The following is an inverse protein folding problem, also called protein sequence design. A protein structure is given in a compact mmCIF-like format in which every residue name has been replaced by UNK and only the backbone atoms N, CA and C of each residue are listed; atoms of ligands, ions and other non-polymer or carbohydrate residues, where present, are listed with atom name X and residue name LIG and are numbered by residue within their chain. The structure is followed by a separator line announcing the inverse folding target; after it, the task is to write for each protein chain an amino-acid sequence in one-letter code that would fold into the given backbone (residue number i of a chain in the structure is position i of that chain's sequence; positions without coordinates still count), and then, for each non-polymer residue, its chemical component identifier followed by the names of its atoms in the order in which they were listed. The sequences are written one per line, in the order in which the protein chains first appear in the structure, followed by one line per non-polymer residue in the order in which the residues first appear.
data_IF_645891058152
#
_entry.id   IF_645891058152
#
_cell.length_a   1.000
_cell.length_b   1.000
_cell.length_c   1.000
_cell.angle_alpha   90.00
_cell.angle_beta   90.00
_cell.angle_gamma   90.00
#
_symmetry.space_group_name_H-M   'P 1'
#
loop_
_entity.id
_entity.type
_entity.pdbx_description
1 polymer ?
#
# COMPACT_ATOMS: atom_id res chain seq x y z
N UNK A 1 -26.10 -21.92 2.08
CA UNK A 1 -25.97 -20.33 1.08
C UNK A 1 -25.35 -19.30 2.04
N UNK A 2 -24.55 -19.00 0.95
CA UNK A 2 -23.60 -18.17 1.81
C UNK A 2 -24.56 -16.48 1.79
N UNK A 3 -25.75 -15.75 1.33
CA UNK A 3 -26.38 -15.00 0.84
C UNK A 3 -27.70 -15.17 0.93
N UNK A 4 -28.47 -14.16 1.71
CA UNK A 4 -29.83 -14.31 1.22
C UNK A 4 -30.49 -12.86 0.25
N UNK A 5 -31.68 -12.83 0.60
CA UNK A 5 -32.21 -12.03 -0.24
C UNK A 5 -33.65 -11.39 -0.30
N UNK A 6 -34.43 -10.64 -0.81
CA UNK A 6 -36.22 -10.60 -0.64
C UNK A 6 -36.58 -11.15 -1.68
N UNK A 7 -37.39 -10.09 -2.51
CA UNK A 7 -37.86 -10.53 -4.08
C UNK A 7 -36.88 -10.39 -4.64
N UNK A 8 -37.15 -11.24 -6.08
CA UNK A 8 -36.02 -11.16 -7.35
C UNK A 8 -36.95 -9.91 -7.56
N UNK A 9 -37.87 -8.74 -7.37
CA UNK A 9 -37.59 -7.23 -8.39
C UNK A 9 -38.07 -6.34 -6.73
N UNK A 10 -37.24 -6.15 -6.26
CA UNK A 10 -37.14 -5.86 -4.85
C UNK A 10 -36.73 -4.36 -5.11
N UNK A 11 -37.27 -3.01 -5.07
CA UNK A 11 -37.24 -2.13 -5.27
C UNK A 11 -36.00 -0.94 -4.02
N UNK A 12 -35.15 -0.66 -4.51
CA UNK A 12 -34.25 -0.18 -3.37
C UNK A 12 -33.45 0.87 -3.86
N UNK A 13 -33.15 1.72 -3.28
CA UNK A 13 -32.56 3.31 -3.51
C UNK A 13 -31.18 2.80 -3.39
N UNK A 14 -30.12 2.92 -4.14
CA UNK A 14 -28.39 2.74 -4.41
C UNK A 14 -27.79 4.30 -3.77
N UNK A 15 -27.38 4.26 -2.65
CA UNK A 15 -26.60 5.30 -2.06
C UNK A 15 -25.38 4.99 -2.74
N UNK A 16 -24.87 6.27 -3.53
CA UNK A 16 -22.93 6.36 -4.20
C UNK A 16 -22.34 6.87 -2.01
N UNK A 17 -21.96 5.71 -1.77
CA UNK A 17 -20.31 6.13 -0.26
C UNK A 17 -19.45 7.34 -1.06
N UNK A 18 -19.30 6.35 -2.16
CA UNK A 18 -17.65 7.45 -2.80
C UNK A 18 -18.25 8.04 -3.65
N UNK A 19 -18.68 9.27 -3.84
CA UNK A 19 -19.58 9.39 -5.90
C UNK A 19 -18.33 10.29 -6.38
N UNK A 20 -16.98 11.11 -5.43
CA UNK A 20 -15.82 11.04 -6.46
C UNK A 20 -15.24 9.98 -7.47
N UNK A 21 -15.33 8.35 -6.98
CA UNK A 21 -14.67 7.20 -7.01
C UNK A 21 -14.65 7.04 -8.56
N UNK A 22 -13.56 6.41 -9.29
CA UNK A 22 -13.39 6.31 -10.65
C UNK A 22 -14.81 5.71 -10.86
N UNK A 23 -14.79 4.38 -10.42
CA UNK A 23 -15.83 3.33 -10.95
C UNK A 23 -16.95 3.67 -10.95
N UNK A 24 -17.85 4.66 -10.07
CA UNK A 24 -18.82 4.71 -9.97
C UNK A 24 -19.23 6.37 -10.93
N UNK A 25 -18.28 6.76 -11.31
CA UNK A 25 -18.21 8.23 -12.21
C UNK A 25 -19.59 8.09 -12.78
N UNK A 26 -19.93 7.71 -13.55
CA UNK A 26 -20.84 7.02 -14.69
C UNK A 26 -22.50 7.44 -14.18
N UNK A 27 -22.16 7.64 -12.49
CA UNK A 27 -23.67 7.80 -11.98
C UNK A 27 -23.82 9.47 -11.45
N UNK A 28 -23.22 10.07 -12.10
CA UNK A 28 -22.46 11.53 -11.67
C UNK A 28 -22.90 11.62 -10.28
N UNK A 29 -22.48 11.51 -9.27
CA UNK A 29 -22.61 11.57 -7.80
C UNK A 29 -23.85 11.68 -7.02
N UNK A 30 -24.88 11.02 -7.89
CA UNK A 30 -26.67 10.90 -7.26
C UNK A 30 -27.15 9.72 -7.17
N UNK A 31 -27.22 9.17 -5.43
CA UNK A 31 -27.86 8.17 -5.68
C UNK A 31 -29.31 7.66 -6.93
N UNK A 32 -29.74 6.45 -6.93
CA UNK A 32 -30.51 5.79 -7.90
C UNK A 32 -31.04 4.90 -7.79
N UNK A 33 -32.65 4.39 -8.02
CA UNK A 33 -33.56 3.63 -7.88
C UNK A 33 -32.73 2.40 -8.58
N UNK A 34 -33.12 1.67 -7.66
CA UNK A 34 -33.02 -0.44 -8.71
C UNK A 34 -33.83 -1.08 -8.16
N UNK A 35 -34.22 -2.16 -9.32
CA UNK A 35 -35.13 -3.14 -9.13
C UNK A 35 -34.10 -4.29 -9.30
N UNK A 36 -34.02 -5.26 -8.32
CA UNK A 36 -33.22 -6.47 -8.64
C UNK A 36 -33.33 -7.49 -7.50
N UNK A 37 -32.99 -8.51 -7.79
CA UNK A 37 -32.69 -9.57 -6.85
C UNK A 37 -31.75 -9.33 -5.61
N UNK A 38 -31.52 -8.94 -4.48
CA UNK A 38 -30.01 -8.22 -3.80
C UNK A 38 -30.11 -9.23 -2.57
N UNK A 39 -28.76 -10.03 -3.17
CA UNK A 39 -28.28 -10.97 -2.11
C UNK A 39 -27.13 -10.01 -0.99
N UNK A 40 -27.28 -10.34 -0.06
CA UNK A 40 -27.01 -9.60 0.83
C UNK A 40 -26.03 -10.37 1.69
N UNK A 41 -24.93 -9.99 1.23
CA UNK A 41 -23.71 -10.42 2.27
C UNK A 41 -23.04 -9.96 3.48
N UNK A 42 -23.11 -11.19 4.47
CA UNK A 42 -22.68 -10.77 5.50
C UNK A 42 -21.08 -10.95 5.95
N UNK A 43 -20.55 -11.94 6.06
CA UNK A 43 -19.01 -12.15 6.71
C UNK A 43 -18.49 -11.80 5.18
N UNK A 44 -18.85 -11.91 3.77
CA UNK A 44 -17.88 -12.11 2.86
C UNK A 44 -17.34 -10.63 2.79
N UNK A 45 -17.74 -9.22 3.33
CA UNK A 45 -17.49 -8.32 3.08
C UNK A 45 -16.90 -6.87 4.60
N UNK A 46 -16.08 -6.53 4.71
CA UNK A 46 -16.28 -5.28 5.69
C UNK A 46 -15.67 -4.15 5.06
N UNK A 47 -16.06 -3.29 5.34
CA UNK A 47 -15.95 -1.85 5.61
C UNK A 47 -14.45 -1.43 6.16
N UNK A 48 -13.80 -2.41 7.05
CA UNK A 48 -12.65 -2.61 7.66
C UNK A 48 -11.56 -3.38 6.78
N UNK A 49 -11.64 -3.65 5.28
CA UNK A 49 -11.05 -4.63 4.61
C UNK A 49 -11.46 -4.01 2.86
N UNK A 50 -12.46 -3.34 2.54
CA UNK A 50 -13.01 -3.49 1.64
C UNK A 50 -13.57 -1.59 1.12
N UNK A 51 -13.10 -0.89 0.02
CA UNK A 51 -13.63 0.22 -0.28
C UNK A 51 -15.07 0.10 -0.98
N UNK A 52 -15.74 0.28 0.09
CA UNK A 52 -17.31 0.50 -0.22
C UNK A 52 -17.96 1.70 -1.36
N UNK A 53 -18.62 1.01 -2.31
CA UNK A 53 -18.97 2.16 -3.90
C UNK A 53 -20.47 2.52 -3.37
N UNK A 54 -20.93 1.24 -3.00
CA UNK A 54 -22.32 1.43 -3.83
C UNK A 54 -23.20 0.85 -2.06
N UNK A 55 -23.48 1.14 -1.70
CA UNK A 55 -24.95 0.54 -0.26
C UNK A 55 -26.18 0.86 -0.64
N UNK A 56 -27.30 0.18 0.08
CA UNK A 56 -28.85 0.69 0.38
C UNK A 56 -28.78 1.85 0.72
N UNK A 57 -29.43 2.93 0.27
CA UNK A 57 -29.87 4.53 1.26
C UNK A 57 -31.07 4.13 1.75
N UNK A 58 -30.65 3.25 3.56
CA UNK A 58 -31.85 3.14 4.25
C UNK A 58 -32.99 4.33 4.46
N UNK A 59 -32.78 5.29 4.67
CA UNK A 59 -33.35 6.57 4.51
C UNK A 59 -34.50 6.83 3.15
N UNK A 60 -34.22 5.80 2.00
CA UNK A 60 -35.09 6.15 1.19
C UNK A 60 -35.62 4.55 0.86
N UNK A 61 -35.15 3.71 1.20
CA UNK A 61 -35.27 2.28 1.05
C UNK A 61 -36.40 1.96 2.09
N UNK A 62 -37.00 1.53 2.04
CA UNK A 62 -38.31 0.83 3.01
C UNK A 62 -37.63 -0.39 3.06
N UNK A 63 -37.43 -1.06 4.64
CA UNK A 63 -37.26 -2.02 5.38
C UNK A 63 -38.26 -2.35 6.25
N UNK A 64 -39.13 -1.58 6.32
CA UNK A 64 -40.34 -2.54 7.43
C UNK A 64 -41.36 -3.73 7.04
N UNK A 65 -40.92 -3.68 5.71
CA UNK A 65 -41.30 -5.56 5.13
C UNK A 65 -40.33 -6.06 5.29
N UNK A 66 -39.03 -6.11 6.11
CA UNK A 66 -38.44 -7.34 6.22
C UNK A 66 -38.83 -8.65 7.15
N UNK A 67 -39.51 -9.65 6.35
CA UNK A 67 -39.79 -10.95 7.02
C UNK A 67 -39.06 -11.70 6.36
N UNK A 68 -37.92 -12.04 6.23
CA UNK A 68 -37.03 -13.60 5.74
C UNK A 68 -35.87 -13.66 6.28
N UNK A 69 -35.82 -14.62 7.33
CA UNK A 69 -34.91 -15.36 7.98
C UNK A 69 -33.58 -15.15 7.22
N UNK A 70 -32.71 -14.72 7.90
CA UNK A 70 -31.16 -14.20 7.03
C UNK A 70 -30.60 -13.05 6.66
N UNK A 71 -32.02 -12.67 5.80
CA UNK A 71 -31.39 -10.76 4.87
C UNK A 71 -30.95 -9.80 5.79
N UNK A 72 -30.66 -10.06 7.07
CA UNK A 72 -30.54 -8.78 8.16
C UNK A 72 -28.72 -8.50 8.42
N UNK A 73 -28.24 -7.60 8.28
CA UNK A 73 -27.46 -7.29 9.26
C UNK A 73 -27.59 -6.15 10.12
N UNK A 74 -26.92 -6.81 11.32
CA UNK A 74 -27.20 -5.81 13.03
C UNK A 74 -26.61 -4.49 12.64
N UNK A 75 -25.68 -4.25 11.62
CA UNK A 75 -24.93 -2.64 11.67
C UNK A 75 -25.87 -2.59 11.01
N UNK A 76 -26.78 -2.96 9.38
CA UNK A 76 -27.56 -2.33 8.80
C UNK A 76 -26.92 -1.54 7.26
N UNK A 77 -25.63 -2.61 7.69
CA UNK A 77 -24.56 -1.86 6.54
C UNK A 77 -25.05 -2.83 5.32
N UNK A 78 -25.35 -2.63 3.85
CA UNK A 78 -25.86 -3.39 2.72
C UNK A 78 -25.40 -2.51 1.49
N UNK A 79 -23.79 -3.60 1.46
CA UNK A 79 -22.60 -2.95 0.79
C UNK A 79 -23.11 -3.43 -1.07
N UNK A 80 -23.47 -2.52 -1.94
CA UNK A 80 -23.92 -3.62 -2.80
C UNK A 80 -22.58 -3.59 -4.09
N UNK A 81 -21.75 -2.64 -3.61
CA UNK A 81 -20.15 -2.50 -4.73
C UNK A 81 -19.26 -2.28 -3.83
N UNK A 82 -18.01 -3.15 -3.98
CA UNK A 82 -16.93 -2.39 -3.74
C UNK A 82 -15.85 -2.87 -4.61
N UNK A 83 -14.88 -2.36 -4.03
CA UNK A 83 -13.05 -2.84 -4.64
C UNK A 83 -12.13 -2.66 -3.70
N UNK A 84 -11.23 -3.15 -3.96
CA UNK A 84 -9.86 -3.28 -2.93
C UNK A 84 -8.65 -4.01 -3.89
N UNK A 85 -7.42 -4.22 -3.07
CA UNK A 85 -6.53 -4.98 -3.57
C UNK A 85 -6.16 -6.23 -2.58
N UNK A 86 -5.77 -7.20 -3.35
CA UNK A 86 -5.53 -8.41 -2.80
C UNK A 86 -3.80 -8.35 -3.16
N UNK A 87 -3.15 -8.09 -1.98
CA UNK A 87 -1.24 -8.08 -2.66
C UNK A 87 -1.31 -7.11 -3.71
N UNK A 88 -0.65 -7.21 -5.01
CA UNK A 88 -1.44 -6.22 -6.53
C UNK A 88 -2.45 -6.43 -7.10
N UNK A 89 -2.93 -7.97 -7.04
CA UNK A 89 -4.51 -7.97 -7.67
C UNK A 89 -5.37 -7.05 -6.99
N UNK A 90 -6.33 -7.17 -8.14
CA UNK A 90 -7.70 -5.83 -7.76
C UNK A 90 -8.86 -6.66 -7.98
N UNK A 91 -9.74 -6.12 -7.05
CA UNK A 91 -10.32 -6.68 -6.76
C UNK A 91 -11.80 -6.01 -6.97
N UNK A 92 -13.02 -6.00 -8.34
CA UNK A 92 -14.03 -5.79 -8.12
C UNK A 92 -15.22 -6.76 -7.92
N UNK A 93 -16.13 -6.02 -6.81
CA UNK A 93 -17.39 -6.67 -6.90
C UNK A 93 -18.60 -5.87 -6.80
N UNK A 94 -19.81 -6.41 -7.48
CA UNK A 94 -20.75 -6.03 -7.31
C UNK A 94 -22.24 -7.38 -7.11
N UNK A 95 -23.07 -6.97 -6.55
CA UNK A 95 -24.49 -7.77 -6.05
C UNK A 95 -25.34 -7.83 -7.31
N UNK A 96 -25.19 -6.78 -8.35
CA UNK A 96 -25.80 -6.52 -9.05
C UNK A 96 -25.71 -7.83 -10.53
N UNK A 97 -27.52 -7.89 -11.10
CA UNK A 97 -27.44 -8.68 -12.72
C UNK A 97 -27.94 -9.86 -12.10
N UNK A 98 -29.04 -9.86 -11.50
CA UNK A 98 -29.56 -11.59 -11.62
C UNK A 98 -31.30 -11.06 -12.41
N UNK A 99 -31.45 -9.60 -12.34
CA UNK A 99 -32.81 -9.15 -13.49
C UNK A 99 -32.48 -8.89 -14.84
N UNK A 100 -32.48 -9.67 -15.81
CA UNK A 100 -32.04 -9.17 -16.97
C UNK A 100 -32.27 -8.03 -17.09
N UNK A 101 -33.02 -7.19 -17.13
CA UNK A 101 -33.14 -5.43 -17.28
C UNK A 101 -31.79 -4.75 -16.72
N UNK A 102 -31.65 -5.40 -15.70
CA UNK A 102 -30.11 -5.17 -15.53
C UNK A 102 -29.12 -4.51 -16.44
N UNK A 103 -28.66 -5.67 -17.76
CA UNK A 103 -27.49 -5.22 -18.32
C UNK A 103 -28.79 -4.83 -19.65
N UNK A 104 -29.44 -4.22 -19.83
CA UNK A 104 -30.36 -3.33 -20.71
C UNK A 104 -30.15 -1.57 -20.12
N UNK A 105 -29.85 -1.63 -18.73
CA UNK A 105 -29.29 -0.15 -18.11
C UNK A 105 -28.53 0.38 -18.64
N UNK A 106 -28.19 1.39 -19.61
CA UNK A 106 -27.03 1.87 -19.88
C UNK A 106 -25.69 2.95 -18.84
N UNK A 107 -26.55 3.06 -17.62
CA UNK A 107 -25.79 3.96 -16.00
C UNK A 107 -25.08 2.34 -15.93
N UNK A 108 -25.78 1.25 -15.67
CA UNK A 108 -25.32 0.02 -14.54
C UNK A 108 -24.22 -0.87 -15.98
N UNK A 109 -24.13 -0.73 -17.30
CA UNK A 109 -23.48 -1.29 -18.39
C UNK A 109 -22.15 -0.40 -18.28
N UNK A 110 -21.85 0.77 -17.94
CA UNK A 110 -20.74 2.05 -18.02
C UNK A 110 -19.74 1.93 -17.13
N UNK A 111 -20.82 1.12 -15.35
CA UNK A 111 -20.28 1.18 -14.53
C UNK A 111 -19.56 -0.57 -14.02
N UNK A 112 -20.09 -1.64 -14.85
CA UNK A 112 -19.93 -2.68 -15.19
C UNK A 112 -18.55 -2.60 -16.18
N UNK A 113 -18.59 -1.49 -16.92
CA UNK A 113 -17.43 -1.50 -17.68
C UNK A 113 -15.42 -0.54 -16.87
N UNK A 114 -16.69 0.10 -15.78
CA UNK A 114 -15.15 1.09 -15.10
C UNK A 114 -15.17 -0.47 -14.24
N UNK A 115 -15.45 -0.81 -13.85
CA UNK A 115 -15.08 -2.20 -12.90
C UNK A 115 -14.62 -3.02 -13.29
N UNK A 116 -14.81 -3.30 -14.40
CA UNK A 116 -13.81 -4.55 -15.33
C UNK A 116 -12.20 -3.70 -15.77
N UNK A 117 -12.53 -2.58 -15.87
CA UNK A 117 -11.08 -1.69 -16.37
C UNK A 117 -10.56 -1.84 -14.97
N UNK A 118 -10.84 -1.35 -13.68
CA UNK A 118 -10.15 -1.54 -12.71
C UNK A 118 -9.64 -2.46 -12.51
N UNK A 119 -10.13 -3.50 -12.32
CA UNK A 119 -9.90 -4.95 -12.35
C UNK A 119 -8.56 -5.37 -13.44
N UNK A 120 -8.87 -5.05 -14.42
CA UNK A 120 -7.87 -5.64 -15.63
C UNK A 120 -6.79 -3.94 -15.65
N UNK A 121 -6.72 -2.96 -14.37
CA UNK A 121 -5.81 -2.14 -14.23
C UNK A 121 -5.54 -0.75 -15.22
N UNK A 122 -6.72 -0.77 -16.07
CA UNK A 122 -6.89 0.15 -17.29
C UNK A 122 -7.55 1.84 -16.69
N UNK A 123 -8.22 1.39 -15.55
CA UNK A 123 -8.74 2.56 -14.65
C UNK A 123 -8.35 2.41 -13.37
N UNK A 124 -7.35 3.45 -12.98
CA UNK A 124 -6.64 3.22 -11.38
C UNK A 124 -7.53 4.23 -10.89
N UNK A 125 -7.94 3.92 -9.54
CA UNK A 125 -8.68 4.27 -8.80
C UNK A 125 -8.00 3.42 -7.40
N UNK A 126 -8.58 4.32 -5.84
CA UNK A 126 -8.37 4.77 -4.64
C UNK A 126 -9.02 2.83 -3.94
N UNK A 127 -7.96 2.27 -3.51
CA UNK A 127 -8.80 0.98 -2.87
C UNK A 127 -8.52 1.31 -1.01
N UNK A 128 -8.19 2.13 -0.65
CA UNK A 128 -8.28 1.99 0.90
C UNK A 128 -9.48 1.81 1.38
N UNK A 129 -9.43 0.92 2.93
CA UNK A 129 -10.82 0.62 3.15
C UNK A 129 -11.57 1.77 3.59
N UNK A 130 -12.89 1.43 3.13
CA UNK A 130 -13.84 3.05 3.76
C UNK A 130 -13.73 3.13 5.33
N UNK A 131 -13.96 2.01 5.57
CA UNK A 131 -13.81 2.08 7.46
C UNK A 131 -12.50 2.75 8.22
N UNK A 132 -11.48 3.12 7.23
CA UNK A 132 -10.12 3.33 7.21
C UNK A 132 -9.61 5.11 6.98
N UNK A 133 -10.46 5.29 6.17
CA UNK A 133 -11.04 6.86 5.29
C UNK A 133 -10.67 8.09 6.43
N UNK A 134 -9.53 8.46 6.87
CA UNK A 134 -9.67 9.72 7.28
C UNK A 134 -9.24 11.27 6.43
N UNK A 135 -9.60 12.41 6.83
CA UNK A 135 -9.16 13.30 5.61
C UNK A 135 -7.65 13.23 5.46
N UNK A 136 -6.54 12.97 6.40
CA UNK A 136 -5.54 12.56 5.76
C UNK A 136 -4.91 11.29 4.74
N UNK A 137 -5.65 10.74 5.04
CA UNK A 137 -5.30 9.37 3.82
C UNK A 137 -6.56 9.57 2.47
N UNK A 138 -7.29 10.74 2.69
CA UNK A 138 -7.72 11.03 1.08
C UNK A 138 -7.07 12.07 0.85
N UNK A 139 -6.40 12.62 1.76
CA UNK A 139 -5.35 13.81 0.87
C UNK A 139 -4.22 13.01 0.43
N UNK A 140 -3.29 11.73 1.13
CA UNK A 140 -2.46 11.28 0.42
C UNK A 140 -2.96 10.49 -0.62
N UNK A 141 -4.19 10.21 -0.79
CA UNK A 141 -4.67 9.48 -2.40
C UNK A 141 -4.62 10.35 -3.35
N UNK A 142 -4.89 11.08 -3.00
CA UNK A 142 -4.61 12.60 -4.14
C UNK A 142 -3.28 12.99 -4.48
N UNK A 143 -2.45 13.03 -3.35
CA UNK A 143 -1.08 13.18 -4.16
C UNK A 143 -0.61 11.65 -4.21
N UNK A 144 -1.27 10.69 -3.99
CA UNK A 144 -0.85 9.52 -4.74
C UNK A 144 0.66 9.21 -3.87
N UNK A 145 0.49 9.55 -2.32
CA UNK A 145 1.75 9.13 -1.49
C UNK A 145 0.67 7.72 -0.10
N UNK A 146 1.87 6.96 -0.14
CA UNK A 146 1.84 6.02 0.37
C UNK A 146 2.67 5.94 1.49
N UNK A 147 2.24 6.10 2.86
CA UNK A 147 3.36 5.98 3.95
C UNK A 147 2.75 4.56 4.87
N UNK A 148 4.02 4.33 4.68
CA UNK A 148 3.95 2.82 5.68
C UNK A 148 5.50 2.66 6.72
N UNK A 149 5.15 1.56 7.25
CA UNK A 149 6.04 1.20 8.00
C UNK A 149 6.99 0.63 7.43
N UNK A 150 8.40 0.40 7.44
CA UNK A 150 9.35 -0.33 7.13
C UNK A 150 9.89 -0.95 8.48
N UNK A 151 9.41 -2.29 8.10
CA UNK A 151 9.56 -3.24 9.47
C UNK A 151 10.99 -3.78 10.01
N UNK A 152 12.35 -2.88 9.78
CA UNK A 152 13.39 -2.53 10.60
C UNK A 152 12.94 -1.77 11.78
N UNK A 153 12.15 -0.99 11.49
CA UNK A 153 11.52 -0.35 12.78
C UNK A 153 10.81 -1.21 13.76
N UNK A 154 10.69 -2.41 13.63
CA UNK A 154 10.19 -3.28 14.50
C UNK A 154 11.14 -4.86 14.62
N UNK A 155 12.08 -4.76 14.21
CA UNK A 155 12.61 -6.22 13.96
C UNK A 155 13.19 -6.98 14.90
N UNK A 156 12.75 -6.05 16.10
CA UNK A 156 12.88 -7.27 17.56
C UNK A 156 11.49 -7.89 17.89
N UNK A 157 10.80 -7.38 16.74
CA UNK A 157 8.99 -8.66 17.19
C UNK A 157 9.03 -9.02 15.58
N UNK A 158 8.47 -9.86 15.76
CA UNK A 158 8.01 -11.57 14.70
C UNK A 158 7.79 -10.17 13.79
N UNK A 159 7.48 -10.67 12.67
CA UNK A 159 6.90 -9.85 11.49
C UNK A 159 4.90 -9.67 11.40
N UNK A 160 4.66 -10.79 12.23
CA UNK A 160 3.11 -10.86 12.48
C UNK A 160 2.62 -9.70 13.55
N UNK A 161 3.81 -9.26 14.57
CA UNK A 161 3.81 -8.46 15.80
C UNK A 161 3.86 -7.37 15.11
N UNK A 162 5.03 -6.67 14.00
CA UNK A 162 4.99 -5.78 13.04
C UNK A 162 3.76 -5.75 11.86
N UNK A 163 3.30 -6.49 11.79
CA UNK A 163 1.91 -6.25 10.71
C UNK A 163 0.92 -5.48 11.84
N UNK A 164 0.47 -5.73 13.51
CA UNK A 164 -0.42 -5.26 14.20
C UNK A 164 -0.39 -4.10 14.77
N UNK A 165 1.12 -4.31 15.32
CA UNK A 165 1.44 -3.01 15.39
C UNK A 165 1.13 -1.84 14.80
N UNK A 166 1.25 -2.04 13.01
CA UNK A 166 1.20 -1.11 11.62
C UNK A 166 0.07 -0.83 11.66
N UNK A 167 -0.98 -2.12 11.99
CA UNK A 167 -2.38 -1.91 11.95
C UNK A 167 -3.04 -0.87 13.17
N UNK A 168 -2.11 -0.62 14.49
CA UNK A 168 -2.06 -0.26 15.58
C UNK A 168 -2.43 1.46 15.28
N UNK A 169 -1.49 2.07 14.10
CA UNK A 169 -0.94 3.18 13.74
C UNK A 169 -2.04 3.48 12.78
N UNK A 170 -3.02 2.57 12.37
CA UNK A 170 -3.95 3.11 11.37
C UNK A 170 -3.34 3.41 10.12
N UNK A 171 -2.02 2.47 9.97
CA UNK A 171 -1.71 2.57 8.32
C UNK A 171 -1.83 1.58 7.63
N UNK A 172 -1.62 1.85 6.05
CA UNK A 172 -2.38 0.86 4.99
C UNK A 172 -1.39 0.16 4.57
N UNK A 173 0.25 0.62 4.66
CA UNK A 173 1.18 -0.27 3.88
C UNK A 173 2.01 -0.65 5.11
N UNK A 174 3.19 -1.39 4.45
CA UNK A 174 3.99 -2.31 5.32
C UNK A 174 5.46 -2.35 4.58
N UNK A 175 6.93 -2.31 5.14
CA UNK A 175 7.41 -2.82 4.74
C UNK A 175 7.78 -4.38 5.30
N UNK A 176 8.44 -5.20 4.50
CA UNK A 176 9.68 -6.32 4.90
C UNK A 176 10.57 -6.70 5.04
N UNK A 177 11.21 -7.95 5.58
CA UNK A 177 12.64 -7.42 5.85
C UNK A 177 13.35 -9.15 5.76
N UNK A 178 14.24 -9.63 5.22
CA UNK A 178 14.95 -10.83 5.03
C UNK A 178 15.14 -11.44 6.27
N UNK A 179 15.62 -10.88 7.42
CA UNK A 179 16.07 -11.60 8.43
C UNK A 179 15.30 -11.29 9.77
N UNK A 180 13.98 -11.27 9.62
CA UNK A 180 12.80 -11.08 10.64
C UNK A 180 11.91 -12.44 10.53
N UNK A 181 12.16 -12.99 11.81
CA UNK A 181 11.22 -14.11 11.90
C UNK A 181 9.27 -13.98 11.87
N UNK A 182 8.81 -14.99 10.92
CA UNK A 182 7.10 -14.25 10.64
C UNK A 182 6.47 -14.73 11.80
N UNK A 183 6.57 -15.39 12.33
CA UNK A 183 5.71 -15.80 13.95
C UNK A 183 6.11 -16.89 14.27
N UNK A 184 5.39 -17.04 15.78
CA UNK A 184 5.85 -18.27 16.72
C UNK A 184 5.31 -19.39 15.57
N UNK A 185 4.82 -19.41 14.75
CA UNK A 185 3.82 -20.85 14.44
C UNK A 185 4.95 -20.88 13.01
N UNK A 186 5.38 -19.45 12.62
CA UNK A 186 5.97 -20.29 11.63
C UNK A 186 7.25 -19.54 11.69
N UNK A 187 8.71 -20.14 13.22
CA UNK A 187 9.60 -19.65 12.81
C UNK A 187 10.67 -19.97 12.17
N UNK A 188 10.36 -19.49 11.14
CA UNK A 188 11.63 -19.45 9.91
C UNK A 188 11.50 -17.88 9.63
N UNK A 189 12.68 -17.32 8.99
CA UNK A 189 12.69 -15.84 8.11
C UNK A 189 11.51 -15.83 7.74
N UNK A 190 11.45 -14.28 7.18
CA UNK A 190 10.37 -14.21 6.23
C UNK A 190 11.44 -13.76 4.57
N UNK A 191 11.94 -15.13 4.03
CA UNK A 191 12.98 -15.52 3.01
C UNK A 191 11.81 -16.21 2.04
N UNK A 192 12.20 -15.97 0.85
CA UNK A 192 12.29 -16.74 -0.60
C UNK A 192 12.05 -17.90 -0.51
N UNK A 193 12.40 -19.03 0.55
CA UNK A 193 12.42 -20.61 1.25
C UNK A 193 11.04 -20.71 1.73
N UNK A 194 10.27 -20.00 2.37
CA UNK A 194 9.31 -20.41 2.81
C UNK A 194 8.56 -21.14 1.75
N UNK A 195 7.55 -22.07 2.09
CA UNK A 195 6.61 -23.02 1.28
C UNK A 195 5.43 -22.14 1.20
N UNK A 196 4.88 -22.64 0.07
CA UNK A 196 3.40 -21.76 -0.69
C UNK A 196 2.52 -21.37 0.51
N UNK A 197 2.43 -22.46 1.24
CA UNK A 197 1.30 -22.34 2.12
C UNK A 197 1.78 -21.34 3.63
N UNK A 198 3.16 -21.61 3.82
CA UNK A 198 3.48 -20.11 4.56
C UNK A 198 3.28 -18.81 3.79
N UNK A 199 4.04 -18.36 2.63
CA UNK A 199 3.23 -17.41 1.92
C UNK A 199 1.85 -17.48 2.05
N UNK A 200 1.02 -18.01 2.18
CA UNK A 200 -0.53 -18.09 2.16
C UNK A 200 -0.79 -17.41 3.23
N UNK A 201 -0.57 -18.04 4.25
CA UNK A 201 -0.96 -17.24 5.95
C UNK A 201 -0.57 -15.76 5.99
N UNK A 202 0.93 -15.86 5.37
CA UNK A 202 1.64 -14.53 5.80
C UNK A 202 0.67 -13.61 4.81
N UNK A 203 0.16 -14.05 3.23
CA UNK A 203 -0.81 -13.15 2.82
C UNK A 203 -2.24 -12.66 3.34
N UNK A 204 -2.72 -13.95 4.02
CA UNK A 204 -3.92 -13.64 5.39
C UNK A 204 -3.88 -12.78 5.96
N UNK A 205 -2.48 -12.59 7.11
CA UNK A 205 -2.32 -12.41 7.72
C UNK A 205 -2.22 -10.65 7.43
N UNK A 206 -1.73 -9.94 6.52
CA UNK A 206 -1.59 -8.63 5.93
C UNK A 206 -3.05 -8.17 5.61
N UNK A 207 -3.88 -9.15 5.19
CA UNK A 207 -4.95 -9.47 4.29
C UNK A 207 -6.14 -8.73 5.66
N UNK A 208 -6.56 -9.62 6.47
CA UNK A 208 -6.76 -9.50 7.85
C UNK A 208 -6.68 -7.67 8.68
N UNK A 209 -5.67 -7.84 8.46
CA UNK A 209 -4.97 -6.23 8.72
C UNK A 209 -5.42 -5.48 7.51
N UNK A 210 -5.69 -5.61 6.67
CA UNK A 210 -6.04 -4.71 5.81
C UNK A 210 -4.43 -3.72 5.51
N UNK A 211 -3.69 -4.44 5.26
CA UNK A 211 -2.62 -4.03 5.29
C UNK A 211 -1.94 -5.04 3.66
N UNK A 212 -1.40 -3.39 2.69
CA UNK A 212 0.16 -4.33 1.81
C UNK A 212 1.43 -4.26 2.13
N UNK A 213 2.24 -5.17 1.91
CA UNK A 213 3.59 -5.39 2.30
C UNK A 213 4.31 -4.56 0.79
N UNK A 214 4.26 -3.61 0.58
CA UNK A 214 4.71 -2.92 -0.59
C UNK A 214 6.27 -3.20 -0.89
N UNK A 215 7.77 -2.68 0.09
CA UNK A 215 8.40 -2.69 -0.11
C UNK A 215 8.91 -4.35 0.91
N UNK A 216 10.57 -4.65 0.25
CA UNK A 216 10.94 -5.48 1.34
C UNK A 216 12.42 -5.26 1.13
N UNK A 217 13.08 -4.88 2.21
CA UNK A 217 14.66 -5.16 2.57
C UNK A 217 15.03 -6.86 2.21
N UNK A 218 15.94 -6.89 1.16
CA UNK A 218 16.83 -8.08 1.04
C UNK A 218 17.97 -8.05 0.56
N UNK A 219 19.24 -8.24 1.58
CA UNK A 219 20.93 -7.73 1.53
C UNK A 219 21.38 -8.48 0.27
N UNK A 220 20.96 -9.24 -0.65
CA UNK A 220 21.51 -9.25 -1.86
C UNK A 220 20.37 -10.15 -2.48
N UNK A 221 20.20 -9.34 -3.65
CA UNK A 221 19.52 -10.73 -4.99
C UNK A 221 20.82 -11.27 -5.59
N UNK A 222 20.47 -12.58 -5.75
CA UNK A 222 21.57 -13.12 -6.09
C UNK A 222 21.81 -12.94 -8.25
N UNK A 223 23.10 -13.04 -8.64
CA UNK A 223 23.39 -12.76 -9.54
C UNK A 223 23.71 -13.50 -10.59
N UNK A 224 22.74 -14.28 -10.44
CA UNK A 224 22.06 -15.42 -11.09
C UNK A 224 20.82 -15.54 -11.51
N UNK A 225 20.69 -16.68 -12.67
CA UNK A 225 19.48 -17.03 -13.12
C UNK A 225 18.01 -17.28 -12.14
N UNK A 226 18.57 -18.64 -11.45
CA UNK A 226 17.79 -19.10 -10.46
C UNK A 226 17.74 -18.48 -9.50
N UNK A 227 18.70 -17.94 -9.06
CA UNK A 227 18.58 -17.00 -7.56
C UNK A 227 17.66 -15.72 -7.77
N UNK A 228 17.66 -14.83 -8.50
CA UNK A 228 17.25 -13.98 -9.14
C UNK A 228 15.24 -14.23 -9.29
N UNK A 229 15.42 -15.50 -10.27
CA UNK A 229 13.97 -15.89 -10.35
C UNK A 229 13.38 -16.44 -8.79
N UNK A 230 13.91 -16.89 -7.95
CA UNK A 230 13.22 -17.06 -6.83
C UNK A 230 12.96 -15.86 -6.34
N UNK A 231 13.78 -14.93 -5.87
CA UNK A 231 13.38 -13.71 -5.07
C UNK A 231 11.92 -12.79 -5.88
N UNK A 232 12.42 -13.10 -7.26
CA UNK A 232 11.35 -12.27 -8.28
C UNK A 232 10.03 -12.75 -7.89
N UNK A 233 9.79 -14.44 -7.46
CA UNK A 233 8.55 -14.88 -7.75
C UNK A 233 7.83 -15.22 -6.39
N UNK A 234 9.17 -15.22 -5.26
CA UNK A 234 8.78 -14.56 -3.72
C UNK A 234 8.27 -13.26 -3.80
N UNK A 235 8.61 -12.15 -4.34
CA UNK A 235 7.91 -10.78 -4.96
C UNK A 235 6.95 -11.17 -5.08
N UNK A 236 6.48 -11.89 -6.41
CA UNK A 236 5.16 -11.76 -6.64
C UNK A 236 4.27 -12.69 -5.92
N UNK A 237 4.91 -13.58 -5.35
CA UNK A 237 3.70 -13.83 -4.46
C UNK A 237 2.74 -13.11 -3.28
N UNK A 238 4.04 -12.62 -2.62
CA UNK A 238 3.60 -11.70 -1.52
C UNK A 238 2.97 -10.28 -1.79
N UNK A 239 3.31 -9.87 -3.24
CA UNK A 239 2.74 -8.52 -3.95
C UNK A 239 3.45 -7.56 -3.55
N UNK A 240 4.92 -7.84 -3.33
CA UNK A 240 5.82 -6.66 -3.24
C UNK A 240 6.01 -5.86 -4.63
N UNK A 241 5.91 -4.59 -4.18
CA UNK A 241 6.19 -3.84 -5.35
C UNK A 241 7.66 -3.36 -5.94
N UNK A 242 8.56 -3.30 -4.70
CA UNK A 242 9.87 -2.94 -4.72
C UNK A 242 10.64 -3.54 -3.67
N UNK A 243 11.79 -4.37 -4.00
CA UNK A 243 13.19 -5.00 -3.66
C UNK A 243 13.69 -3.68 -3.28
N UNK A 244 14.31 -3.58 -1.85
CA UNK A 244 15.49 -2.31 -1.41
C UNK A 244 17.11 -3.35 -1.33
N UNK A 245 17.73 -3.39 -2.32
CA UNK A 245 18.89 -4.31 -1.96
C UNK A 245 20.34 -3.37 -2.67
N UNK A 246 21.62 -3.86 -2.14
CA UNK A 246 22.73 -3.39 -2.34
C UNK A 246 23.46 -4.58 -3.19
N UNK A 247 22.86 -5.44 -4.61
CA UNK A 247 23.54 -6.08 -5.08
C UNK A 247 24.62 -5.31 -5.92
N UNK A 248 26.19 -6.33 -6.19
CA UNK A 248 26.85 -5.86 -6.72
C UNK A 248 26.48 -5.07 -8.26
N UNK A 249 27.09 -4.14 -8.71
CA UNK A 249 27.01 -3.60 -10.08
C UNK A 249 26.72 -4.58 -11.35
N UNK A 250 27.86 -5.50 -10.91
CA UNK A 250 28.03 -6.17 -12.35
C UNK A 250 26.57 -7.24 -12.36
N UNK A 251 25.87 -7.18 -11.20
CA UNK A 251 24.51 -8.03 -11.70
C UNK A 251 23.23 -7.20 -11.85
N UNK A 252 23.28 -5.65 -12.23
CA UNK A 252 22.37 -5.15 -12.22
C UNK A 252 21.84 -5.18 -13.67
N UNK A 253 22.61 -6.10 -14.63
CA UNK A 253 21.76 -5.90 -16.06
C UNK A 253 21.09 -7.30 -16.31
N UNK A 254 21.24 -8.62 -15.42
CA UNK A 254 20.34 -9.82 -14.92
C UNK A 254 19.30 -9.13 -14.45
N UNK A 255 19.17 -8.51 -12.71
CA UNK A 255 18.25 -7.90 -12.30
C UNK A 255 17.07 -6.91 -13.20
N UNK A 256 17.56 -6.25 -13.26
CA UNK A 256 16.51 -5.42 -14.13
C UNK A 256 16.23 -6.16 -15.27
N UNK A 257 16.54 -6.95 -15.99
CA UNK A 257 15.89 -7.67 -16.73
C UNK A 257 14.36 -8.77 -16.32
N UNK A 258 14.59 -8.90 -14.53
CA UNK A 258 13.96 -9.52 -13.78
C UNK A 258 12.88 -8.58 -13.21
N UNK A 259 13.21 -7.00 -13.15
CA UNK A 259 12.74 -6.30 -12.98
C UNK A 259 11.77 -6.05 -13.96
N UNK A 260 11.72 -5.83 -15.01
CA UNK A 260 10.90 -5.77 -16.49
C UNK A 260 9.97 -6.84 -16.62
N UNK A 261 10.78 -8.22 -16.46
CA UNK A 261 9.80 -9.58 -16.38
C UNK A 261 8.57 -9.34 -15.87
N UNK A 262 8.65 -8.84 -14.11
CA UNK A 262 7.91 -9.04 -13.73
C UNK A 262 7.39 -8.12 -12.20
N UNK A 263 7.58 -7.03 -13.35
CA UNK A 263 6.86 -5.67 -13.31
C UNK A 263 7.41 -5.35 -11.79
N UNK A 264 8.53 -5.52 -11.14
CA UNK A 264 9.11 -5.18 -9.88
C UNK A 264 10.32 -4.42 -9.47
N UNK A 265 10.03 -3.49 -9.00
CA UNK A 265 11.17 -2.64 -9.05
C UNK A 265 12.12 -3.22 -7.96
N UNK A 266 13.74 -2.73 -8.08
CA UNK A 266 14.67 -2.70 -6.89
C UNK A 266 15.30 -1.49 -7.04
N UNK A 267 15.04 -0.78 -5.34
CA UNK A 267 15.66 0.42 -5.26
C UNK A 267 16.83 0.09 -4.46
N UNK A 268 18.36 0.68 -5.17
CA UNK A 268 19.70 0.66 -4.55
C UNK A 268 19.60 1.49 -3.40
N UNK A 269 19.82 0.42 -2.49
CA UNK A 269 19.95 1.27 -0.60
C UNK A 269 21.21 1.85 -0.46
N UNK A 270 21.43 2.95 0.28
CA UNK A 270 22.22 3.52 1.19
C UNK A 270 22.62 3.19 2.41
N UNK A 271 23.76 2.46 2.68
CA UNK A 271 23.86 2.88 3.84
C UNK A 271 25.58 3.87 3.96
N UNK A 272 26.47 4.05 5.07
CA UNK A 272 27.53 4.54 4.87
C UNK A 272 28.27 4.32 3.31
N UNK A 273 29.22 4.77 3.21
CA UNK A 273 30.66 4.47 2.51
C UNK A 273 30.85 3.14 2.13
N UNK A 274 31.52 2.62 3.62
CA UNK A 274 31.96 1.67 3.69
C UNK A 274 31.38 -0.10 3.76
N UNK A 275 29.98 0.19 3.86
CA UNK A 275 28.70 -0.45 3.66
C UNK A 275 27.64 -0.44 2.48
N UNK A 276 28.13 0.80 1.23
CA UNK A 276 27.83 1.22 0.66
C UNK A 276 28.80 1.51 -0.57
N UNK A 277 29.95 0.82 -0.57
CA UNK A 277 30.76 1.94 -1.92
C UNK A 277 30.05 2.45 -3.06
N UNK A 278 28.97 1.66 -4.02
CA UNK A 278 28.79 1.98 -5.00
C UNK A 278 27.36 3.07 -5.08
N UNK A 279 27.00 2.61 -3.57
CA UNK A 279 25.35 3.81 -3.30
C UNK A 279 25.14 4.54 -2.72
N UNK A 280 26.17 5.12 -1.55
CA UNK A 280 26.30 5.98 -0.44
C UNK A 280 25.80 7.15 -0.55
N UNK A 281 25.67 7.50 -2.16
CA UNK A 281 25.36 8.42 -2.41
C UNK A 281 24.53 8.77 -3.74
N UNK A 282 23.94 10.05 -4.13
CA UNK A 282 23.22 9.95 -4.93
C UNK A 282 23.63 10.04 -6.38
N UNK A 283 25.07 10.20 -6.72
CA UNK A 283 25.76 9.90 -7.70
C UNK A 283 26.38 8.71 -8.05
N UNK A 284 26.57 7.95 -6.86
CA UNK A 284 26.65 6.25 -7.42
C UNK A 284 25.50 5.35 -7.34
N UNK A 285 24.70 5.95 -7.18
CA UNK A 285 23.45 5.42 -8.13
C UNK A 285 22.42 5.52 -9.20
N UNK A 286 22.80 6.81 -9.61
CA UNK A 286 22.72 7.69 -10.72
C UNK A 286 23.76 6.96 -11.83
N UNK A 287 24.82 6.84 -11.71
CA UNK A 287 25.80 5.72 -11.91
C UNK A 287 25.30 4.37 -12.36
N UNK A 288 25.05 4.03 -11.28
CA UNK A 288 24.32 2.76 -11.37
C UNK A 288 23.38 1.98 -12.13
N UNK A 289 22.43 3.41 -12.29
CA UNK A 289 21.17 3.45 -13.05
C UNK A 289 21.54 3.41 -14.82
N UNK A 290 22.87 3.80 -14.96
CA UNK A 290 23.28 3.98 -16.55
C UNK A 290 22.65 3.00 -17.11
N UNK A 291 22.22 3.03 -18.76
CA UNK A 291 21.85 1.76 -19.55
C UNK A 291 21.10 0.97 -18.44
N UNK A 292 20.43 1.04 -17.59
CA UNK A 292 19.49 0.69 -17.12
C UNK A 292 17.49 0.95 -17.29
N UNK A 293 16.87 0.31 -16.90
CA UNK A 293 15.12 0.38 -17.24
C UNK A 293 14.76 1.11 -16.33
N UNK A 294 13.82 1.92 -16.42
CA UNK A 294 13.09 3.12 -14.76
C UNK A 294 12.85 1.94 -13.67
N UNK A 295 12.68 0.43 -13.99
CA UNK A 295 12.42 0.16 -12.60
C UNK A 295 13.78 -0.22 -11.55
N UNK A 296 15.07 0.32 -12.49
CA UNK A 296 15.86 0.67 -11.28
C UNK A 296 16.16 1.75 -11.01
N UNK A 297 16.28 2.11 -9.28
CA UNK A 297 16.39 3.28 -8.91
C UNK A 297 17.02 3.35 -7.58
N UNK A 298 16.88 4.49 -6.37
CA UNK A 298 17.33 4.41 -5.28
C UNK A 298 15.93 3.87 -4.62
N UNK A 299 16.69 3.46 -3.48
CA UNK A 299 16.01 3.38 -1.69
C UNK A 299 16.86 4.82 -1.03
N UNK A 300 16.06 5.87 -1.01
CA UNK A 300 17.16 6.83 -0.43
C UNK A 300 16.66 6.95 1.08
N UNK A 301 17.96 6.22 1.87
CA UNK A 301 17.86 6.14 3.40
C UNK A 301 18.39 7.97 3.66
N UNK A 302 17.52 8.59 4.51
CA UNK A 302 17.89 9.48 4.52
C UNK A 302 18.56 9.89 5.99
N UNK A 303 18.65 8.68 7.27
CA UNK A 303 19.25 8.54 7.64
C UNK A 303 21.07 8.69 7.87
N UNK A 304 21.27 7.99 7.24
CA UNK A 304 22.37 7.50 6.27
C UNK A 304 22.89 8.60 5.35
N UNK A 305 22.03 9.43 4.97
CA UNK A 305 22.63 10.70 4.30
C UNK A 305 23.19 11.79 5.24
N UNK A 306 21.75 12.23 6.14
CA UNK A 306 22.41 13.40 7.33
C UNK A 306 23.71 13.09 7.94
N UNK A 307 23.92 11.57 8.23
CA UNK A 307 24.85 10.79 8.99
C UNK A 307 25.91 11.24 8.30
N UNK A 308 26.03 11.33 7.07
CA UNK A 308 26.89 11.22 6.20
C UNK A 308 27.36 12.74 5.58
N UNK A 309 26.76 13.74 6.05
CA UNK A 309 26.90 15.00 5.71
C UNK A 309 26.28 15.30 3.79
N UNK A 310 25.21 14.39 3.70
CA UNK A 310 24.96 14.40 2.66
C UNK A 310 23.30 15.42 2.54
N UNK A 311 23.12 16.51 2.51
CA UNK A 311 21.49 17.00 2.22
C UNK A 311 20.69 16.02 1.25
N UNK A 312 20.06 15.71 2.41
CA UNK A 312 18.62 15.21 1.37
C UNK A 312 17.73 15.30 0.58
N UNK A 313 17.58 16.98 0.60
CA UNK A 313 16.95 17.91 -0.38
C UNK A 313 17.57 18.08 -1.70
N UNK A 314 18.64 18.52 -1.67
CA UNK A 314 19.61 18.20 -2.83
C UNK A 314 19.66 17.05 -3.23
N UNK A 315 20.02 15.80 -2.78
CA UNK A 315 20.24 14.33 -3.26
C UNK A 315 18.78 14.21 -3.63
N UNK A 316 17.75 14.17 -3.16
CA UNK A 316 16.49 13.69 -3.91
C UNK A 316 16.23 14.44 -5.28
N UNK A 317 16.52 15.94 -5.27
CA UNK A 317 16.37 16.61 -6.59
C UNK A 317 17.55 15.89 -7.90
N UNK A 318 18.81 15.77 -7.82
CA UNK A 318 19.64 15.07 -8.55
C UNK A 318 18.62 13.90 -8.43
N UNK A 319 18.54 12.82 -7.95
CA UNK A 319 18.09 11.80 -8.40
C UNK A 319 16.77 11.86 -9.14
N UNK A 320 16.03 13.08 -8.95
CA UNK A 320 14.86 13.25 -9.73
C UNK A 320 13.72 11.71 -10.09
N UNK A 321 13.60 11.73 -11.16
CA UNK A 321 12.81 10.37 -11.56
C UNK A 321 13.15 9.00 -11.20
N UNK A 322 14.42 8.65 -10.74
CA UNK A 322 14.87 7.53 -9.94
C UNK A 322 14.96 7.50 -8.93
N UNK A 323 14.46 8.50 -7.57
CA UNK A 323 13.79 8.17 -6.65
C UNK A 323 12.28 7.26 -6.41
N UNK A 324 12.81 6.00 -6.08
CA UNK A 324 11.44 4.56 -6.31
C UNK A 324 11.21 4.28 -5.15
N UNK A 325 11.98 4.72 -3.89
CA UNK A 325 11.16 4.73 -2.19
C UNK A 325 12.47 5.42 -1.38
N UNK A 326 11.83 5.28 -0.27
CA UNK A 326 12.41 5.91 0.58
C UNK A 326 12.62 5.54 2.16
N UNK A 327 13.24 5.31 2.94
CA UNK A 327 13.34 5.25 4.31
C UNK A 327 13.98 6.84 5.09
N UNK A 328 12.71 7.18 5.43
CA UNK A 328 12.81 8.30 6.19
C UNK A 328 12.73 8.46 7.65
N UNK A 329 13.97 9.26 8.01
CA UNK A 329 14.31 9.65 9.50
C UNK A 329 14.22 10.99 9.53
N UNK A 330 14.19 11.43 10.88
CA UNK A 330 15.13 12.94 11.29
C UNK A 330 15.55 12.54 12.67
N UNK A 331 16.62 13.48 12.16
CA UNK A 331 17.82 13.19 13.16
C UNK A 331 18.09 14.38 14.60
N UNK A 332 17.99 14.13 15.83
CA UNK A 332 18.70 15.57 16.19
C UNK A 332 20.01 16.22 16.38
N UNK A 333 20.34 15.94 15.72
CA UNK A 333 21.82 16.48 14.79
C UNK A 333 22.18 15.91 13.49
N UNK A 334 22.75 16.74 12.45
CA UNK A 334 23.56 16.01 11.44
C UNK A 334 24.63 15.67 11.78
N UNK A 335 25.24 14.71 12.17
CA UNK A 335 26.92 14.10 12.28
C UNK A 335 26.80 13.14 12.30
N UNK A 336 27.14 12.12 12.25
CA UNK A 336 27.70 10.29 12.43
C UNK A 336 26.82 10.26 13.62
N UNK A 337 26.93 10.60 14.50
CA UNK A 337 26.55 10.53 16.05
C UNK A 337 24.37 10.44 15.92
N UNK A 338 23.98 11.44 15.03
CA UNK A 338 22.66 11.36 14.84
C UNK A 338 21.98 10.28 14.99
N UNK A 339 20.74 11.09 16.34
CA UNK A 339 19.85 9.72 16.41
C UNK A 339 18.37 10.15 15.89
N UNK A 340 17.69 8.95 15.41
CA UNK A 340 16.40 9.32 15.34
C UNK A 340 15.31 9.93 16.14
N UNK A 341 14.59 10.89 15.88
CA UNK A 341 13.67 11.86 16.67
C UNK A 341 12.70 11.83 15.91
N UNK A 342 10.85 12.20 16.33
CA UNK A 342 9.75 12.87 15.75
C UNK A 342 10.32 13.21 14.73
N UNK A 343 9.44 12.75 13.61
CA UNK A 343 9.94 14.06 12.33
C UNK A 343 9.06 15.16 12.83
N UNK A 344 9.93 16.32 12.15
CA UNK A 344 9.43 17.31 12.13
C UNK A 344 10.27 18.13 13.57
N UNK A 345 10.81 17.51 14.33
CA UNK A 345 11.38 17.99 15.59
C UNK A 345 12.90 17.83 15.14
N UNK A 346 13.21 17.10 14.57
CA UNK A 346 14.78 17.20 13.92
C UNK A 346 15.48 18.48 13.00
N UNK A 347 16.93 17.89 13.07
CA UNK A 347 17.50 18.98 12.03
C UNK A 347 17.86 18.34 10.84
N UNK A 348 16.88 17.21 10.06
CA UNK A 348 16.97 16.33 9.26
C UNK A 348 16.29 17.01 8.00
N UNK A 349 15.18 17.96 8.15
CA UNK A 349 14.71 19.32 7.38
C UNK A 349 13.77 18.29 6.85
N UNK A 350 12.88 17.48 7.16
CA UNK A 350 11.93 16.54 7.04
C UNK A 350 10.67 16.96 6.37
N UNK A 351 10.48 17.89 6.56
CA UNK A 351 9.08 18.92 5.90
C UNK A 351 9.69 19.22 4.32
N UNK A 352 10.87 19.72 4.34
CA UNK A 352 11.13 20.83 3.49
C UNK A 352 11.67 19.93 2.20
N UNK A 353 12.11 18.73 2.58
CA UNK A 353 12.14 17.29 1.89
C UNK A 353 10.70 16.54 1.37
N UNK A 354 10.11 16.58 2.17
CA UNK A 354 8.37 16.38 1.52
C UNK A 354 8.14 17.24 0.61
N UNK A 355 8.06 18.53 1.12
CA UNK A 355 7.70 19.44 0.01
C UNK A 355 8.27 19.09 -1.42
N UNK A 356 9.81 19.13 -1.43
CA UNK A 356 10.54 19.00 -2.71
C UNK A 356 10.34 17.44 -3.32
N UNK A 357 9.71 16.71 -2.99
CA UNK A 357 9.48 15.64 -3.37
C UNK A 357 7.77 15.59 -4.08
N UNK A 358 7.53 16.45 -3.08
CA UNK A 358 5.86 17.00 -4.27
C UNK A 358 6.03 17.99 -5.32
N UNK A 359 7.08 18.80 -5.05
CA UNK A 359 7.37 19.98 -6.30
C UNK A 359 7.79 19.10 -7.28
N UNK A 360 8.29 18.01 -7.46
CA UNK A 360 9.24 17.34 -8.53
C UNK A 360 8.09 15.97 -8.88
N UNK A 361 6.88 16.15 -8.18
CA UNK A 361 5.63 15.08 -8.56
C UNK A 361 5.82 13.71 -8.95
N UNK A 362 6.98 13.70 -7.39
CA UNK A 362 7.15 12.28 -7.36
C UNK A 362 6.21 11.76 -6.31
N UNK A 363 6.07 10.07 -6.87
CA UNK A 363 5.33 9.48 -5.84
C UNK A 363 6.03 8.12 -5.83
N UNK A 364 6.91 7.94 -4.74
CA UNK A 364 7.92 7.09 -4.43
C UNK A 364 6.90 5.70 -3.99
N UNK A 365 7.02 4.57 -4.01
CA UNK A 365 6.37 3.40 -3.88
C UNK A 365 5.92 3.23 -2.37
N UNK A 366 6.95 3.87 -1.32
CA UNK A 366 6.32 4.02 -0.32
C UNK A 366 7.33 5.28 0.42
N UNK A 367 6.90 6.04 1.38
CA UNK A 367 7.28 6.93 2.28
C UNK A 367 7.13 6.11 3.66
N UNK A 368 8.52 5.27 3.23
CA UNK A 368 9.01 4.44 4.55
C UNK A 368 9.52 4.86 5.88
N UNK A 369 8.41 4.59 6.74
CA UNK A 369 8.96 5.04 8.02
C UNK A 369 9.74 4.34 8.81
N UNK A 370 10.79 4.54 8.75
CA UNK A 370 12.11 4.09 9.82
C UNK A 370 12.02 4.84 10.98
N UNK A 371 11.92 4.09 12.25
CA UNK A 371 12.38 4.71 13.37
C UNK A 371 13.46 3.81 14.08
N UNK A 372 14.84 4.22 14.18
CA UNK A 372 16.10 3.45 14.61
C UNK A 372 16.53 3.86 16.18
N UNK A 373 15.13 4.04 16.79
CA UNK A 373 15.19 4.25 18.28
C UNK A 373 13.98 3.50 19.04
N UNK A 374 14.62 3.56 20.69
CA UNK A 374 13.46 2.69 21.68
C UNK A 374 12.88 1.57 20.99
N UNK A 375 13.55 0.43 20.21
CA UNK A 375 12.91 -0.54 19.42
C UNK A 375 11.61 -1.60 19.91
N UNK A 376 11.76 -1.83 20.99
CA UNK A 376 10.86 -2.38 22.31
C UNK A 376 9.50 -1.12 22.51
N UNK A 377 9.59 -0.07 22.47
CA UNK A 377 8.79 0.80 23.10
C UNK A 377 8.25 2.19 22.12
N UNK A 378 8.68 2.08 20.89
CA UNK A 378 9.14 3.07 20.47
C UNK A 378 7.46 3.56 19.16
N UNK A 379 6.00 2.66 19.65
CA UNK A 379 5.44 3.25 19.45
C UNK A 379 4.81 4.86 19.26
N UNK A 380 5.33 5.29 20.60
CA UNK A 380 4.77 6.47 20.77
C UNK A 380 5.15 7.32 19.65
N UNK A 381 6.86 7.68 19.56
CA UNK A 381 7.54 8.45 18.69
C UNK A 381 7.09 8.10 16.85
N UNK A 382 6.81 6.44 16.77
CA UNK A 382 6.19 6.24 15.03
C UNK A 382 5.03 7.01 15.16
N UNK A 383 4.63 7.00 16.13
CA UNK A 383 3.05 7.65 15.56
C UNK A 383 2.63 9.10 16.07
N UNK A 384 4.26 9.42 16.38
CA UNK A 384 4.05 11.11 16.35
C UNK A 384 4.81 11.32 14.54
N UNK A 385 5.69 10.69 14.34
CA UNK A 385 5.86 10.44 13.00
C UNK A 385 4.80 10.58 11.51
N UNK A 386 4.02 9.70 12.04
CA UNK A 386 2.69 9.16 11.33
C UNK A 386 2.03 11.10 11.16
N UNK A 387 1.55 10.88 12.63
CA UNK A 387 0.85 12.41 12.49
C UNK A 387 1.40 13.47 11.81
N UNK A 388 2.76 13.79 11.60
CA UNK A 388 3.51 14.62 11.35
C UNK A 388 2.71 14.40 9.97
N UNK A 389 3.10 13.34 9.19
CA UNK A 389 3.07 13.05 8.03
C UNK A 389 1.56 13.48 7.28
N UNK A 390 0.63 12.89 7.71
CA UNK A 390 -0.94 13.13 7.97
C UNK A 390 -1.03 14.63 8.34
N UNK A 391 -1.00 15.20 8.76
CA UNK A 391 -0.78 16.83 8.99
C UNK A 391 -0.30 17.50 7.42
N UNK A 392 0.91 17.13 7.58
CA UNK A 392 1.58 18.05 6.08
C UNK A 392 0.83 17.36 4.87
N UNK A 393 0.31 16.12 4.65
CA UNK A 393 -0.36 15.63 3.64
C UNK A 393 -1.29 16.55 3.72
N UNK A 394 -2.38 16.97 4.02
CA UNK A 394 -3.63 17.73 4.21
C UNK A 394 -2.87 19.21 4.10
N UNK A 395 -2.08 19.68 4.39
CA UNK A 395 -1.87 21.02 3.87
C UNK A 395 -1.66 21.03 2.63
N UNK A 396 -1.28 20.17 2.00
CA UNK A 396 -0.51 19.95 0.71
C UNK A 396 -1.59 19.09 0.00
N UNK A 397 -2.97 18.92 -0.33
CA UNK A 397 -3.87 18.96 -1.31
C UNK A 397 -4.78 20.06 -1.63
#
# INVERSE_FOLDING_TARGET
RGAYHRANTEPVVMKLDEPDHPVVACFGGQGFPLQDEFFRPKGTYSRSRDRVLLSFDLAKTDLASEPHDGCYREDKDYAMAWVRQYGRGRVFYTAFGHHPAIFQNPGLLAFYLAGAQFALGDLPAPTLPSGRLTPALRAQEKLGWRLGVEAYTFHKYTFFEAVDKTAELGLAYIGGLSFQKVSDKIPKDLTPDLTDDELREIRLKLDAAGLRLLTYYIQSIPGDEDGCRKVFEFGRKLGIETFMSEPAPEALPLIDRFCQAYDIRVALHNHDQKASPAYWNPEGVLKACEGRSAHIGACADVGYWLRGGIDPVAGIEKLGKRLVTLQLHDLNEVTPQGVDVPWGSGKGRTEELLRKIRELGNTPVMFGLEYSKNWLTSMPEVKQCAEFFDALSQKLV
#
